data_IF_084288940210
#
_entry.id   IF_084288940210
#
_cell.length_a   1.000
_cell.length_b   1.000
_cell.length_c   1.000
_cell.angle_alpha   90.00
_cell.angle_beta   90.00
_cell.angle_gamma   90.00
#
_symmetry.space_group_name_H-M   'P 1'
#
loop_
_entity.id
_entity.type
_entity.pdbx_description
1 polymer ?
#
# COMPACT_ATOMS: atom_id res chain seq x y z
N UNK A 1 3.21 -3.97 -23.12
CA UNK A 1 2.63 -3.74 -21.77
C UNK A 1 4.02 -4.66 -20.72
N UNK A 2 4.50 -3.74 -19.99
CA UNK A 2 6.00 -4.79 -19.46
C UNK A 2 5.27 -6.21 -18.84
N UNK A 3 6.05 -7.08 -17.99
CA UNK A 3 5.88 -8.07 -17.01
C UNK A 3 5.37 -7.36 -15.77
N UNK A 4 5.70 -6.17 -15.18
CA UNK A 4 5.22 -5.82 -14.26
C UNK A 4 3.76 -5.15 -13.84
N UNK A 5 3.99 -4.51 -15.04
CA UNK A 5 2.14 -3.99 -15.27
C UNK A 5 1.10 -4.92 -15.35
N UNK A 6 1.35 -6.01 -16.00
CA UNK A 6 0.14 -7.40 -15.96
C UNK A 6 0.81 -8.07 -14.28
N UNK A 7 1.68 -8.41 -13.82
CA UNK A 7 1.86 -8.74 -12.15
C UNK A 7 0.62 -7.74 -11.10
N UNK A 8 1.05 -6.41 -11.73
CA UNK A 8 0.34 -5.50 -11.32
C UNK A 8 -1.42 -5.57 -11.26
N UNK A 9 -1.86 -5.81 -12.88
CA UNK A 9 -3.25 -6.32 -12.57
C UNK A 9 -3.89 -7.04 -12.18
N UNK A 10 -2.96 -8.24 -12.57
CA UNK A 10 -3.19 -9.67 -11.84
C UNK A 10 -3.21 -9.23 -10.38
N UNK A 11 -2.28 -8.49 -9.90
CA UNK A 11 -2.89 -8.59 -8.25
C UNK A 11 -4.03 -7.40 -7.44
N UNK A 12 -4.44 -6.72 -8.26
CA UNK A 12 -5.51 -5.71 -8.02
C UNK A 12 -6.61 -6.49 -8.69
N UNK A 13 -6.85 -7.40 -9.91
CA UNK A 13 -7.82 -7.80 -9.77
C UNK A 13 -8.11 -9.00 -8.42
N UNK A 14 -7.27 -9.95 -8.80
CA UNK A 14 -7.34 -10.59 -7.37
C UNK A 14 -8.13 -9.90 -5.94
N UNK A 15 -7.54 -8.83 -5.55
CA UNK A 15 -8.26 -8.56 -4.02
C UNK A 15 -9.95 -7.69 -4.62
N UNK A 16 -9.82 -7.03 -6.13
CA UNK A 16 -11.04 -6.98 -6.22
C UNK A 16 -12.19 -7.84 -5.94
N UNK A 17 -11.84 -9.09 -6.59
CA UNK A 17 -12.65 -10.29 -6.20
C UNK A 17 -13.18 -10.62 -4.43
N UNK A 18 -12.75 -10.23 -3.81
CA UNK A 18 -12.94 -11.04 -2.60
C UNK A 18 -13.29 -9.87 -1.64
N UNK A 19 -14.01 -9.96 -0.36
CA UNK A 19 -13.90 -8.95 0.63
C UNK A 19 -12.83 -8.99 1.03
N UNK A 20 -12.51 -7.64 2.23
CA UNK A 20 -11.58 -7.37 2.85
C UNK A 20 -11.22 -7.51 4.57
N UNK A 21 -10.04 -8.26 4.67
CA UNK A 21 -10.46 -9.05 5.85
C UNK A 21 -8.92 -8.43 6.64
N UNK A 22 -9.21 -7.74 8.00
CA UNK A 22 -8.19 -7.20 8.33
C UNK A 22 -7.26 -8.35 8.57
N UNK A 23 -5.97 -7.83 8.99
CA UNK A 23 -4.48 -8.84 9.28
C UNK A 23 -4.38 -9.61 7.82
N UNK A 24 -5.34 -9.95 7.47
CA UNK A 24 -4.94 -10.95 6.06
C UNK A 24 -4.59 -10.43 4.94
N UNK A 25 -5.33 -9.06 4.63
CA UNK A 25 -5.50 -8.57 3.48
C UNK A 25 -5.79 -7.01 3.21
N UNK A 26 -5.70 -6.48 4.20
CA UNK A 26 -5.85 -5.07 4.65
C UNK A 26 -4.85 -4.30 3.91
N UNK A 27 -4.98 -2.87 3.73
CA UNK A 27 -4.29 -1.87 3.13
C UNK A 27 -2.49 -2.12 3.19
N UNK A 28 -2.31 -2.65 4.39
CA UNK A 28 -0.60 -2.36 4.60
C UNK A 28 -0.06 -3.86 4.19
N UNK A 29 -1.01 -5.17 4.58
CA UNK A 29 -0.70 -6.49 4.44
C UNK A 29 -0.86 -6.80 2.56
N UNK A 30 -1.68 -5.90 1.79
CA UNK A 30 -1.98 -6.09 0.55
C UNK A 30 -0.71 -5.54 -0.22
N UNK A 31 -0.61 -4.12 0.45
CA UNK A 31 0.93 -3.53 -0.39
C UNK A 31 2.22 -4.39 0.01
N UNK A 32 2.16 -4.92 0.96
CA UNK A 32 2.94 -5.72 1.30
C UNK A 32 3.70 -7.19 0.61
N UNK A 33 2.56 -7.64 -0.52
CA UNK A 33 2.29 -8.44 -1.00
C UNK A 33 2.87 -8.15 -2.47
N UNK A 34 2.21 -7.02 -2.40
CA UNK A 34 2.54 -6.08 -4.29
C UNK A 34 4.37 -6.23 -4.00
N UNK A 35 5.04 -5.46 -3.19
CA UNK A 35 6.27 -5.60 -3.19
C UNK A 35 7.07 -6.54 -2.75
N UNK A 36 6.82 -7.86 -2.77
CA UNK A 36 7.30 -9.13 -2.51
C UNK A 36 7.07 -9.72 -3.92
N UNK A 37 6.00 -9.64 -4.49
CA UNK A 37 5.96 -9.99 -6.03
C UNK A 37 6.63 -9.04 -6.94
N UNK A 38 6.88 -7.67 -6.77
CA UNK A 38 7.24 -6.63 -7.23
C UNK A 38 8.33 -6.69 -7.26
N UNK A 39 9.72 -7.27 -6.19
CA UNK A 39 10.94 -6.68 -5.85
C UNK A 39 11.44 -7.91 -5.98
N UNK A 40 10.90 -9.82 -5.51
CA UNK A 40 11.08 -10.88 -5.31
C UNK A 40 12.38 -10.81 -4.57
N UNK A 41 11.65 -10.04 -3.10
CA UNK A 41 11.98 -10.36 -2.03
C UNK A 41 10.73 -10.01 -0.96
N UNK A 42 11.02 -10.96 0.35
CA UNK A 42 10.41 -10.70 1.16
C UNK A 42 10.50 -9.29 2.16
N UNK A 43 8.65 -8.62 1.74
CA UNK A 43 8.92 -7.32 2.98
C UNK A 43 7.67 -7.76 4.13
N UNK A 44 8.50 -7.61 5.10
CA UNK A 44 7.69 -7.81 6.79
C UNK A 44 7.09 -5.67 6.69
N UNK A 45 6.23 -5.24 6.24
CA UNK A 45 5.06 -4.16 6.74
C UNK A 45 5.05 -4.94 8.36
N UNK A 46 4.22 -4.26 8.83
CA UNK A 46 4.31 -4.06 10.36
C UNK A 46 2.39 -5.01 10.29
N UNK A 47 1.97 -6.09 10.99
CA UNK A 47 0.84 -6.81 11.41
C UNK A 47 0.46 -6.39 11.84
N UNK A 48 -1.08 -6.42 11.77
CA UNK A 48 -1.84 -6.64 12.84
C UNK A 48 -3.24 -7.34 12.83
N UNK A 49 -4.30 -7.77 13.54
CA UNK A 49 -5.17 -8.80 13.13
C UNK A 49 -6.33 -7.90 13.09
N UNK A 50 -6.85 -6.88 13.67
CA UNK A 50 -7.73 -5.92 14.21
C UNK A 50 -7.21 -4.59 13.83
N UNK A 51 -8.62 -4.15 13.62
CA UNK A 51 -8.16 -2.56 13.15
C UNK A 51 -7.71 -1.55 14.36
N UNK A 52 -7.99 -1.94 15.65
CA UNK A 52 -8.20 -1.33 16.76
C UNK A 52 -6.57 -1.55 17.55
N UNK A 53 -6.17 -2.51 16.92
CA UNK A 53 -4.65 -2.82 17.62
C UNK A 53 -4.06 -2.05 16.04
N UNK A 54 -4.31 -1.84 14.64
CA UNK A 54 -3.46 -1.48 14.28
C UNK A 54 -3.65 0.51 14.07
N UNK A 55 -4.78 0.91 14.89
CA UNK A 55 -4.67 2.00 15.71
C UNK A 55 -3.41 2.45 16.60
N UNK A 56 -3.56 1.48 17.40
CA UNK A 56 -2.74 1.23 18.41
C UNK A 56 -1.36 1.62 17.73
N UNK A 57 -0.72 0.89 17.15
CA UNK A 57 0.14 0.71 16.34
C UNK A 57 0.66 1.83 15.71
N UNK A 58 0.10 2.57 15.36
CA UNK A 58 -0.30 3.57 14.62
C UNK A 58 0.18 4.95 15.67
N UNK A 59 -0.68 5.35 16.22
CA UNK A 59 -0.41 6.14 17.81
C UNK A 59 0.93 5.75 18.43
N UNK A 60 0.98 4.90 18.43
CA UNK A 60 2.33 4.40 19.44
C UNK A 60 3.46 4.63 18.42
N UNK A 61 3.34 4.48 17.53
CA UNK A 61 4.78 5.12 15.88
C UNK A 61 4.47 6.67 15.72
N UNK A 62 3.44 7.47 16.57
CA UNK A 62 3.06 8.65 16.19
C UNK A 62 2.37 8.87 14.40
N UNK A 63 2.63 8.33 13.76
CA UNK A 63 2.15 7.77 12.28
C UNK A 63 2.08 6.20 11.44
N UNK A 64 1.03 6.05 10.55
CA UNK A 64 1.29 5.25 9.88
C UNK A 64 3.31 5.26 8.72
N UNK A 65 3.05 6.44 8.57
CA UNK A 65 4.36 6.36 7.71
C UNK A 65 5.33 6.16 8.43
N UNK A 66 5.73 6.60 9.99
CA UNK A 66 6.92 6.34 10.77
C UNK A 66 7.00 4.60 10.78
N UNK A 67 5.60 3.80 10.92
CA UNK A 67 5.60 2.08 10.49
C UNK A 67 6.04 1.78 9.36
N UNK A 68 5.85 2.19 7.92
CA UNK A 68 6.15 2.31 6.56
C UNK A 68 7.50 2.46 6.25
N UNK A 69 8.45 3.66 6.69
CA UNK A 69 9.45 4.15 6.21
C UNK A 69 10.50 3.29 6.46
N UNK A 70 11.08 2.88 7.97
CA UNK A 70 12.05 2.04 8.19
C UNK A 70 11.88 0.57 7.17
N UNK A 71 11.05 -0.25 7.09
CA UNK A 71 10.81 -1.17 6.18
C UNK A 71 11.25 -0.82 5.14
N UNK A 72 10.37 -0.06 4.67
CA UNK A 72 10.74 0.06 3.17
C UNK A 72 12.29 1.08 2.53
N UNK A 73 12.96 1.47 3.77
CA UNK A 73 14.25 1.93 3.39
C UNK A 73 14.89 0.78 3.74
N UNK A 74 14.60 0.25 4.61
CA UNK A 74 15.38 -0.87 5.02
C UNK A 74 15.58 -2.39 3.87
N UNK A 75 14.68 -2.56 2.92
CA UNK A 75 14.40 -3.23 2.39
C UNK A 75 14.79 -2.55 0.47
N UNK A 76 15.68 -1.11 0.49
CA UNK A 76 16.04 -0.42 -0.66
C UNK A 76 15.59 0.47 -1.28
N UNK A 77 13.80 0.43 -1.04
CA UNK A 77 13.13 1.19 -1.19
C UNK A 77 13.44 3.12 -1.05
N UNK A 78 13.58 4.33 -2.09
CA UNK A 78 13.85 5.13 -1.84
C UNK A 78 12.02 6.08 -1.82
N UNK A 79 12.23 7.06 -1.37
CA UNK A 79 11.37 7.88 -1.48
C UNK A 79 11.92 8.83 -2.50
N UNK A 80 10.08 8.78 -3.36
CA UNK A 80 9.79 9.68 -4.79
C UNK A 80 8.78 10.69 -4.50
N UNK A 81 9.09 11.36 -5.11
CA UNK A 81 7.80 13.03 -5.31
C UNK A 81 7.31 12.93 -6.64
N UNK A 82 7.63 12.08 -7.40
CA UNK A 82 6.70 11.62 -8.55
C UNK A 82 6.40 10.25 -8.75
N UNK A 83 5.53 9.55 -8.46
CA UNK A 83 5.02 8.31 -8.28
C UNK A 83 4.53 7.42 -9.05
N UNK A 84 5.32 6.75 -10.02
CA UNK A 84 4.97 5.78 -11.38
C UNK A 84 4.07 4.92 -10.90
N UNK A 85 3.67 3.65 -12.65
CA UNK A 85 2.55 2.88 -11.75
C UNK A 85 3.26 1.40 -11.03
N UNK A 86 3.24 1.10 -10.07
CA UNK A 86 3.75 -0.07 -9.09
C UNK A 86 4.46 0.67 -7.85
N UNK A 87 4.42 1.65 -7.62
CA UNK A 87 4.86 2.79 -6.87
C UNK A 87 4.19 2.66 -5.67
N UNK A 88 4.54 2.65 -4.07
CA UNK A 88 3.80 2.46 -3.59
C UNK A 88 3.34 3.74 -2.58
N UNK A 89 2.87 4.08 -1.66
CA UNK A 89 2.17 5.10 -0.83
C UNK A 89 1.43 5.25 0.21
N UNK A 90 1.14 6.35 0.93
CA UNK A 90 0.36 6.81 1.64
C UNK A 90 -0.05 7.74 1.45
N UNK A 91 -1.72 8.38 1.31
CA UNK A 91 -2.40 9.19 1.59
C UNK A 91 -3.59 9.54 2.47
N UNK A 92 -3.58 11.10 2.27
CA UNK A 92 -4.86 11.43 3.54
C UNK A 92 -6.35 11.01 2.59
N UNK A 93 -6.81 10.42 3.46
CA UNK A 93 -8.25 9.97 3.33
C UNK A 93 -9.33 10.65 4.29
N UNK A 94 -10.93 10.56 3.98
CA UNK A 94 -11.21 11.34 4.94
C UNK A 94 -11.60 10.41 6.05
N UNK A 95 -11.15 8.61 6.23
CA UNK A 95 -11.08 7.93 7.48
C UNK A 95 -9.80 7.88 7.70
N UNK A 96 -8.63 9.09 7.81
CA UNK A 96 -7.57 8.86 7.92
C UNK A 96 -6.10 8.35 6.87
N UNK A 97 -5.17 8.19 7.16
CA UNK A 97 -4.09 7.71 6.75
C UNK A 97 -4.45 6.49 5.74
N UNK A 98 -4.14 6.03 4.30
CA UNK A 98 -4.49 4.64 3.71
C UNK A 98 -3.36 4.54 3.12
N UNK A 99 -2.48 3.25 3.34
CA UNK A 99 -1.46 2.73 2.33
C UNK A 99 -1.96 2.03 0.85
N UNK A 100 -1.50 2.19 -0.26
CA UNK A 100 -1.52 1.77 -1.88
C UNK A 100 -0.85 1.80 -2.56
N UNK A 101 -1.35 1.55 -3.83
CA UNK A 101 -0.33 1.09 -5.13
C UNK A 101 -0.48 2.18 -5.83
N UNK A 102 0.30 3.24 -6.51
CA UNK A 102 -0.01 3.72 -7.53
C UNK A 102 -0.04 2.95 -9.15
N UNK A 103 -1.20 3.64 -9.77
CA UNK A 103 -1.46 3.32 -11.27
C UNK A 103 -1.27 4.00 -12.32
N UNK A 104 -1.13 3.48 -13.42
CA UNK A 104 -1.49 4.62 -14.83
C UNK A 104 -1.85 5.54 -14.54
N UNK A 105 -1.47 6.75 -15.00
CA UNK A 105 -2.18 8.14 -15.21
C UNK A 105 -2.40 9.16 -13.78
N UNK A 106 -1.47 8.52 -12.57
CA UNK A 106 -1.93 9.04 -11.31
C UNK A 106 -2.45 8.75 -10.05
N UNK A 107 -3.32 7.40 -11.06
CA UNK A 107 -4.62 6.88 -10.06
C UNK A 107 -3.43 6.24 -8.83
N UNK A 108 -4.82 5.81 -7.58
CA UNK A 108 -3.92 5.30 -6.64
C UNK A 108 -4.95 4.33 -5.97
N UNK A 109 -4.78 2.72 -5.63
CA UNK A 109 -5.39 1.69 -5.75
C UNK A 109 -4.80 1.06 -3.87
N UNK A 110 -6.47 1.40 -3.30
CA UNK A 110 -5.98 1.13 -1.79
C UNK A 110 -7.11 0.11 -1.68
N UNK A 111 -6.86 -0.41 0.02
CA UNK A 111 -7.70 -1.61 0.41
C UNK A 111 -8.28 -0.85 1.21
N UNK A 112 -9.62 -0.85 1.80
CA UNK A 112 -9.99 -0.87 2.76
C UNK A 112 -11.75 -1.48 3.11
N UNK A 113 -12.47 -1.42 4.13
CA UNK A 113 -13.85 -1.73 4.41
C UNK A 113 -14.52 -0.74 3.76
N UNK A 114 -15.57 -1.35 3.44
CA UNK A 114 -16.36 -2.73 3.35
C UNK A 114 -16.13 -3.77 2.20
N UNK A 115 -15.71 -3.32 1.48
CA UNK A 115 -15.30 -3.75 0.17
C UNK A 115 -14.52 -3.68 -1.05
N UNK A 116 -13.65 -4.69 -1.39
CA UNK A 116 -12.72 -4.29 -2.82
C UNK A 116 -11.59 -3.44 -2.83
N UNK A 117 -11.49 -2.95 -3.65
CA UNK A 117 -10.04 -1.78 -4.40
C UNK A 117 -10.66 -0.70 -4.05
N UNK A 118 -10.87 0.91 -3.30
CA UNK A 118 -11.04 1.55 -3.98
C UNK A 118 -9.89 2.38 -4.52
N UNK A 119 -10.43 2.98 -6.32
CA UNK A 119 -9.39 3.39 -7.20
C UNK A 119 -10.07 5.01 -6.89
N UNK A 120 -9.20 6.23 -6.57
CA UNK A 120 -9.28 7.50 -6.81
C UNK A 120 -7.63 8.04 -7.36
N UNK A 121 -8.04 9.74 -7.47
CA UNK A 121 -6.81 9.99 -7.75
C UNK A 121 -6.64 10.79 -6.59
N UNK A 122 -5.04 10.31 -5.64
CA UNK A 122 -5.31 11.43 -4.50
C UNK A 122 -4.88 12.71 -4.67
N UNK A 123 -5.54 13.56 -3.47
CA UNK A 123 -5.54 14.81 -3.38
C UNK A 123 -4.41 15.32 -2.66
N UNK A 124 -3.52 14.26 -1.80
CA UNK A 124 -2.80 15.00 -0.82
C UNK A 124 -2.33 13.08 -0.41
N UNK A 125 -0.71 13.37 -1.34
CA UNK A 125 -0.13 12.21 -1.23
C UNK A 125 0.70 12.91 0.08
N UNK A 126 1.05 11.88 1.47
CA UNK A 126 1.57 12.26 2.40
C UNK A 126 3.39 11.80 2.10
N UNK A 127 3.40 10.49 1.14
CA UNK A 127 4.42 9.79 1.15
C UNK A 127 4.92 8.68 0.07
N UNK A 128 5.40 8.39 -0.45
CA UNK A 128 5.79 7.61 -1.78
C UNK A 128 7.37 6.89 -1.86
N UNK A 129 7.02 5.57 -2.33
CA UNK A 129 8.42 4.99 -2.22
C UNK A 129 8.65 4.40 -3.46
N UNK A 130 9.37 4.16 -4.32
CA UNK A 130 9.58 3.75 -5.81
C UNK A 130 10.28 2.74 -5.59
N UNK A 131 9.69 1.69 -6.06
CA UNK A 131 10.14 0.33 -6.98
C UNK A 131 11.47 0.10 -7.23
N UNK A 132 11.64 1.33 -7.93
CA UNK A 132 12.60 1.30 -9.06
C UNK A 132 14.00 2.00 -8.79
#
# INVERSE_FOLDING_TARGET
MNELSEKLRTHIDAANARDMVWGVDDCTAWVAAWLETALDTSIELPRWTTRDEAMQLIDAAGSLEALWNDVLCNAGLHETGDPQEGDVGLIRSSKGDVGGIFLHGGYFAWRGEPRGIAILRPRLILRSWSIR
#
